data_IF_285946777641
#
_entry.id   IF_285946777641
#
_cell.length_a   1.000
_cell.length_b   1.000
_cell.length_c   1.000
_cell.angle_alpha   90.00
_cell.angle_beta   90.00
_cell.angle_gamma   90.00
#
_symmetry.space_group_name_H-M   'P 1'
#
loop_
_entity.id
_entity.type
_entity.pdbx_description
1 polymer ?
#
# COMPACT_ATOMS: atom_id res chain seq x y z
N UNK A 1 -44.23 49.96 -55.10
CA UNK A 1 -44.10 48.70 -55.23
C UNK A 1 -42.74 48.01 -54.90
N UNK A 2 -41.36 48.31 -55.00
CA UNK A 2 -40.19 47.41 -54.54
C UNK A 2 -40.11 48.00 -53.31
N UNK A 3 -40.76 48.84 -52.50
CA UNK A 3 -40.35 48.90 -51.08
C UNK A 3 -41.17 47.55 -49.92
N UNK A 4 -42.75 47.81 -50.37
CA UNK A 4 -43.07 46.44 -50.13
C UNK A 4 -42.82 44.84 -50.13
N UNK A 5 -42.14 44.67 -51.30
CA UNK A 5 -41.61 43.29 -51.43
C UNK A 5 -40.53 43.11 -51.08
N UNK A 6 -39.82 44.11 -50.42
CA UNK A 6 -38.30 43.90 -49.97
C UNK A 6 -38.94 43.77 -48.31
N UNK A 7 -39.98 44.57 -47.91
CA UNK A 7 -40.56 44.68 -46.59
C UNK A 7 -40.60 43.07 -46.04
N UNK A 8 -41.80 42.55 -46.98
CA UNK A 8 -41.87 41.26 -46.97
C UNK A 8 -41.02 39.85 -46.65
N UNK A 9 -39.78 40.24 -47.80
CA UNK A 9 -38.65 39.03 -47.72
C UNK A 9 -37.87 39.32 -46.66
N UNK A 10 -37.68 40.63 -46.05
CA UNK A 10 -36.74 40.92 -44.83
C UNK A 10 -37.82 40.07 -43.74
N UNK A 11 -38.92 40.28 -43.35
CA UNK A 11 -39.98 39.50 -42.56
C UNK A 11 -39.85 38.10 -42.51
N UNK A 12 -40.10 37.68 -43.53
CA UNK A 12 -40.03 36.10 -43.44
C UNK A 12 -38.88 36.00 -43.41
N UNK A 13 -37.59 36.22 -43.66
CA UNK A 13 -36.27 35.73 -43.48
C UNK A 13 -35.89 36.19 -41.60
N UNK A 14 -36.44 36.96 -41.45
CA UNK A 14 -35.89 37.15 -39.79
C UNK A 14 -37.15 36.18 -39.00
N UNK A 15 -38.20 36.03 -39.68
CA UNK A 15 -38.96 34.79 -38.93
C UNK A 15 -38.42 33.61 -39.39
N UNK A 16 -38.01 33.28 -40.12
CA UNK A 16 -37.22 31.93 -40.72
C UNK A 16 -35.92 31.92 -40.05
N UNK A 17 -34.97 32.87 -39.48
CA UNK A 17 -33.94 33.03 -38.15
C UNK A 17 -34.52 33.05 -37.14
N UNK A 18 -35.67 33.61 -36.50
CA UNK A 18 -36.18 33.31 -35.18
C UNK A 18 -36.76 31.76 -34.85
N UNK A 19 -37.03 31.48 -35.96
CA UNK A 19 -37.36 29.19 -35.99
C UNK A 19 -36.28 28.62 -35.66
N UNK A 20 -34.97 29.28 -36.59
CA UNK A 20 -33.87 27.76 -36.56
C UNK A 20 -33.30 28.46 -35.61
N UNK A 21 -33.31 29.58 -35.01
CA UNK A 21 -32.75 30.02 -33.31
C UNK A 21 -33.36 29.29 -32.46
N UNK A 22 -34.76 29.19 -31.96
CA UNK A 22 -35.76 28.53 -31.16
C UNK A 22 -35.13 26.79 -31.43
N UNK A 23 -35.45 26.70 -32.92
CA UNK A 23 -35.35 24.95 -33.19
C UNK A 23 -33.88 24.77 -32.36
N UNK A 24 -32.85 25.53 -32.65
CA UNK A 24 -31.52 25.69 -32.24
C UNK A 24 -31.21 24.95 -30.67
N UNK A 25 -32.41 26.52 -30.11
CA UNK A 25 -32.24 26.70 -28.64
C UNK A 25 -32.74 25.53 -27.59
N UNK A 26 -34.14 24.78 -28.63
CA UNK A 26 -34.57 23.87 -28.00
C UNK A 26 -33.61 22.71 -27.51
N UNK A 27 -33.56 22.57 -29.11
CA UNK A 27 -32.42 21.21 -29.47
C UNK A 27 -30.79 21.36 -28.32
N UNK A 28 -30.60 22.65 -28.18
CA UNK A 28 -29.12 23.00 -27.39
C UNK A 28 -29.52 22.69 -25.66
N UNK A 29 -30.73 22.79 -25.47
CA UNK A 29 -31.61 22.73 -24.40
C UNK A 29 -31.66 21.19 -24.08
N UNK A 30 -31.65 20.54 -24.78
CA UNK A 30 -32.15 19.32 -24.84
C UNK A 30 -30.76 18.19 -24.54
N UNK A 31 -30.08 18.83 -25.29
CA UNK A 31 -28.40 18.01 -25.42
C UNK A 31 -27.83 18.51 -24.33
N UNK A 32 -28.36 19.93 -23.55
CA UNK A 32 -27.39 20.23 -22.42
C UNK A 32 -28.28 19.46 -21.28
N UNK A 33 -29.40 18.92 -21.55
CA UNK A 33 -29.78 17.70 -20.39
C UNK A 33 -28.98 16.72 -20.47
N UNK A 34 -29.03 16.25 -21.99
CA UNK A 34 -28.23 15.14 -22.24
C UNK A 34 -26.80 14.94 -22.08
N UNK A 35 -26.42 16.59 -22.04
CA UNK A 35 -24.64 16.65 -22.15
C UNK A 35 -24.91 17.08 -20.22
N UNK A 36 -25.49 16.67 -19.51
CA UNK A 36 -25.43 16.91 -18.09
C UNK A 36 -23.80 17.39 -17.75
N UNK A 37 -23.89 18.85 -17.30
CA UNK A 37 -22.71 19.21 -16.25
C UNK A 37 -21.45 18.80 -16.27
N UNK A 38 -21.05 17.30 -16.97
CA UNK A 38 -19.54 17.18 -16.88
C UNK A 38 -19.38 17.11 -18.49
N UNK A 39 -18.23 18.52 -18.36
CA UNK A 39 -17.41 18.90 -18.93
C UNK A 39 -16.14 17.67 -19.02
N UNK A 40 -15.33 17.58 -20.08
CA UNK A 40 -14.18 16.51 -19.77
C UNK A 40 -13.07 16.57 -18.88
N UNK A 41 -13.35 17.85 -17.71
CA UNK A 41 -12.84 18.16 -16.47
C UNK A 41 -13.18 16.64 -15.17
N UNK A 42 -14.73 15.47 -15.77
CA UNK A 42 -14.60 14.34 -15.25
C UNK A 42 -13.43 13.52 -15.27
N UNK A 43 -13.02 13.11 -16.56
CA UNK A 43 -11.78 12.35 -17.15
C UNK A 43 -10.69 12.52 -16.30
N UNK A 44 -10.35 13.78 -16.76
CA UNK A 44 -8.93 14.28 -15.91
C UNK A 44 -8.83 14.45 -14.39
N UNK A 45 -10.17 14.70 -13.91
CA UNK A 45 -10.51 14.57 -12.42
C UNK A 45 -10.33 13.14 -11.89
N UNK A 46 -11.29 12.32 -12.29
CA UNK A 46 -10.50 10.85 -12.26
C UNK A 46 -9.46 10.39 -12.65
N UNK A 47 -8.66 10.38 -13.66
CA UNK A 47 -7.40 10.18 -13.47
C UNK A 47 -6.10 11.40 -12.85
N UNK A 48 -6.20 12.02 -12.38
CA UNK A 48 -6.21 13.05 -11.71
C UNK A 48 -6.07 12.61 -10.04
N UNK A 49 -7.46 11.65 -9.27
CA UNK A 49 -7.53 11.16 -8.32
C UNK A 49 -6.92 10.04 -8.19
N UNK A 50 -6.42 9.17 -9.60
CA UNK A 50 -5.92 7.81 -9.56
C UNK A 50 -4.98 8.05 -9.51
N UNK A 51 -3.84 9.16 -9.95
CA UNK A 51 -2.52 9.46 -9.75
C UNK A 51 -2.17 9.97 -8.95
N UNK A 52 -3.43 10.47 -7.44
CA UNK A 52 -2.97 10.49 -6.32
C UNK A 52 -2.73 9.64 -5.53
N UNK A 53 -4.03 8.71 -6.01
CA UNK A 53 -4.35 7.32 -4.82
C UNK A 53 -2.98 6.64 -5.51
N UNK A 54 -2.57 6.36 -6.35
CA UNK A 54 -0.99 5.79 -7.02
C UNK A 54 -0.16 6.08 -6.45
N UNK A 55 0.49 7.73 -6.19
CA UNK A 55 1.50 7.92 -5.34
C UNK A 55 1.55 7.59 -3.88
N UNK A 56 0.36 8.00 -3.30
CA UNK A 56 -0.14 7.31 -1.60
C UNK A 56 0.26 5.90 -1.18
N UNK A 57 -0.23 5.09 -2.73
CA UNK A 57 -0.16 3.77 -2.29
C UNK A 57 1.86 3.42 -2.86
N UNK A 58 2.29 4.34 -3.55
CA UNK A 58 3.67 3.85 -3.56
C UNK A 58 4.38 4.27 -2.43
N UNK A 59 3.52 5.35 -1.85
CA UNK A 59 4.71 6.13 -0.87
C UNK A 59 4.39 4.98 0.52
N UNK A 60 3.14 4.42 0.68
CA UNK A 60 3.42 3.28 1.98
C UNK A 60 3.95 2.02 1.59
N UNK A 61 4.03 1.93 -0.07
CA UNK A 61 4.74 0.66 0.32
C UNK A 61 6.06 1.32 0.62
N UNK A 62 6.71 2.16 0.21
CA UNK A 62 7.99 3.01 0.53
C UNK A 62 7.82 2.44 2.36
N UNK A 63 7.10 2.70 2.66
CA UNK A 63 6.90 2.76 4.83
C UNK A 63 7.03 1.90 5.05
N UNK A 64 6.12 0.55 4.17
CA UNK A 64 6.54 -0.70 4.57
C UNK A 64 7.86 -1.57 4.73
N UNK A 65 8.15 -0.90 3.21
CA UNK A 65 9.70 -1.28 2.76
C UNK A 65 10.71 -0.70 3.86
N UNK A 66 10.55 0.25 4.33
CA UNK A 66 11.82 0.53 5.34
C UNK A 66 11.26 0.25 6.98
N UNK A 67 10.14 -0.23 7.20
CA UNK A 67 9.85 -0.75 8.04
C UNK A 67 10.26 -2.01 8.51
N UNK A 68 10.03 -3.10 7.47
CA UNK A 68 10.83 -4.42 7.12
C UNK A 68 11.70 -4.07 6.84
N UNK A 69 12.92 -3.13 6.35
CA UNK A 69 14.25 -3.25 6.68
C UNK A 69 14.96 -3.65 8.32
N UNK A 70 13.96 -2.14 9.05
CA UNK A 70 14.45 -2.22 9.98
C UNK A 70 13.71 -3.81 10.72
N UNK A 71 12.98 -3.98 11.21
CA UNK A 71 12.58 -5.04 11.41
C UNK A 71 13.54 -6.57 12.03
N UNK A 72 13.81 -6.18 9.94
CA UNK A 72 14.74 -7.44 9.46
C UNK A 72 16.15 -7.36 10.33
N UNK A 73 16.65 -5.88 10.17
CA UNK A 73 17.76 -5.95 10.69
C UNK A 73 18.03 -6.48 11.90
N UNK A 74 16.95 -6.16 13.00
CA UNK A 74 16.71 -6.39 14.23
C UNK A 74 16.87 -8.25 13.87
N UNK A 75 15.66 -8.70 14.02
CA UNK A 75 15.43 -10.26 13.45
C UNK A 75 16.93 -10.91 13.07
N UNK A 76 17.45 -10.65 12.12
CA UNK A 76 18.90 -11.03 11.31
C UNK A 76 19.75 -11.84 12.92
N UNK A 77 19.88 -11.23 13.72
CA UNK A 77 21.34 -11.53 15.14
C UNK A 77 19.80 -11.73 16.05
N UNK A 78 18.75 -12.16 16.06
CA UNK A 78 18.49 -12.14 17.43
C UNK A 78 18.40 -13.67 17.10
N UNK A 79 18.93 -14.42 18.58
CA UNK A 79 18.81 -15.90 19.53
C UNK A 79 17.12 -16.31 19.06
N UNK A 80 17.34 -17.45 17.98
CA UNK A 80 16.11 -17.97 17.34
C UNK A 80 16.07 -19.55 17.97
N UNK A 81 17.04 -19.88 17.98
CA UNK A 81 17.28 -21.91 17.79
C UNK A 81 17.95 -21.94 19.51
N UNK A 82 16.98 -22.89 20.13
CA UNK A 82 17.60 -23.11 21.79
C UNK A 82 17.67 -24.77 21.61
N UNK A 83 18.87 -25.21 22.58
CA UNK A 83 18.59 -26.14 22.72
C UNK A 83 19.41 -26.86 23.98
N UNK A 84 18.96 -27.74 24.76
CA UNK A 84 19.62 -28.66 26.12
C UNK A 84 19.66 -29.58 26.12
N UNK A 85 20.69 -30.25 26.14
CA UNK A 85 20.98 -31.56 26.45
C UNK A 85 21.33 -31.83 27.85
N UNK A 86 20.71 -32.65 28.98
CA UNK A 86 21.59 -33.27 29.88
C UNK A 86 21.93 -34.42 29.46
N UNK A 87 23.15 -34.98 30.92
CA UNK A 87 24.05 -35.98 30.33
C UNK A 87 24.59 -35.93 32.00
N UNK A 88 25.37 -37.34 32.28
CA UNK A 88 25.86 -37.45 33.48
C UNK A 88 27.16 -37.34 32.93
N UNK A 89 28.18 -36.19 33.50
CA UNK A 89 29.49 -35.90 33.66
C UNK A 89 30.62 -36.54 34.09
N UNK A 90 29.59 -37.30 35.18
CA UNK A 90 30.61 -38.14 35.77
C UNK A 90 29.58 -39.79 36.51
N UNK A 91 30.07 -40.61 36.28
CA UNK A 91 29.56 -42.10 36.12
C UNK A 91 28.90 -42.42 37.40
N UNK A 92 29.44 -42.00 38.17
CA UNK A 92 29.24 -42.26 39.86
C UNK A 92 28.07 -40.84 40.35
N UNK A 93 27.75 -39.98 39.79
CA UNK A 93 26.90 -39.13 39.64
C UNK A 93 25.57 -39.65 38.98
N UNK A 94 24.72 -40.51 39.10
CA UNK A 94 23.67 -40.13 38.22
C UNK A 94 22.38 -39.15 38.55
N UNK A 95 21.77 -39.09 37.68
CA UNK A 95 20.36 -38.05 37.49
C UNK A 95 20.45 -36.91 36.47
N UNK A 96 21.41 -37.07 35.40
CA UNK A 96 21.97 -36.22 34.39
C UNK A 96 21.66 -34.41 34.78
N UNK A 97 22.75 -34.53 35.84
CA UNK A 97 22.73 -33.51 36.69
C UNK A 97 23.63 -32.44 35.49
N UNK A 98 24.17 -32.67 35.30
CA UNK A 98 25.07 -31.96 33.97
C UNK A 98 24.07 -31.35 32.79
N UNK A 99 24.55 -30.24 32.28
CA UNK A 99 23.55 -29.49 30.81
C UNK A 99 25.13 -28.84 30.14
N UNK A 100 24.73 -29.23 28.55
CA UNK A 100 24.56 -27.63 28.01
C UNK A 100 23.32 -27.38 27.36
N UNK A 101 23.37 -25.85 27.49
CA UNK A 101 22.53 -25.22 26.86
C UNK A 101 23.17 -24.14 24.96
N UNK A 102 22.53 -24.65 23.87
CA UNK A 102 23.06 -23.69 23.17
C UNK A 102 21.97 -22.61 22.62
N UNK A 103 22.56 -21.24 22.75
CA UNK A 103 21.23 -20.38 21.97
C UNK A 103 21.66 -19.74 20.81
N UNK A 104 21.08 -20.08 19.56
CA UNK A 104 22.23 -19.43 18.22
C UNK A 104 21.23 -18.68 17.70
N UNK A 105 21.53 -17.73 16.36
CA UNK A 105 20.41 -17.21 15.42
C UNK A 105 20.26 -18.13 14.22
N UNK A 106 19.80 -17.68 13.14
CA UNK A 106 19.52 -18.69 12.25
C UNK A 106 20.91 -18.91 11.45
N UNK A 107 21.61 -17.95 11.71
CA UNK A 107 23.20 -18.40 10.76
C UNK A 107 24.10 -18.99 11.43
N UNK A 108 23.55 -19.63 13.04
CA UNK A 108 24.41 -20.57 14.05
C UNK A 108 25.53 -19.38 14.57
N UNK A 109 25.56 -18.06 15.03
CA UNK A 109 26.21 -17.44 16.14
C UNK A 109 25.41 -17.36 16.85
N UNK A 110 25.92 -17.16 17.89
CA UNK A 110 25.64 -17.40 19.52
C UNK A 110 26.64 -18.17 20.49
N UNK A 111 25.82 -18.55 21.47
CA UNK A 111 26.83 -18.94 22.90
C UNK A 111 26.47 -20.38 23.01
N UNK A 112 27.13 -21.04 24.05
CA UNK A 112 26.75 -22.41 24.44
C UNK A 112 27.21 -22.26 25.77
N UNK A 113 26.24 -22.39 26.90
CA UNK A 113 27.08 -22.66 28.28
C UNK A 113 26.73 -23.61 28.23
N UNK A 114 27.89 -24.15 28.98
CA UNK A 114 28.37 -25.77 29.87
C UNK A 114 27.87 -25.80 31.18
N UNK A 115 27.30 -26.52 32.16
CA UNK A 115 27.53 -26.90 33.27
C UNK A 115 27.69 -28.61 33.75
N UNK A 116 28.87 -28.57 35.00
CA UNK A 116 29.41 -29.44 34.89
C UNK A 116 29.29 -29.63 36.59
N UNK A 117 28.07 -30.32 36.80
CA UNK A 117 27.60 -30.77 38.28
C UNK A 117 28.43 -31.54 39.06
N UNK A 118 29.50 -31.86 39.54
CA UNK A 118 30.03 -32.64 40.69
C UNK A 118 29.20 -32.60 41.90
N UNK A 119 30.06 -33.32 43.01
CA UNK A 119 29.28 -33.69 44.05
C UNK A 119 29.20 -32.38 45.22
N UNK A 120 30.83 -31.65 45.36
CA UNK A 120 30.54 -30.90 46.25
C UNK A 120 31.12 -29.45 45.16
N UNK A 121 30.85 -28.72 43.91
CA UNK A 121 31.33 -28.00 43.13
C UNK A 121 30.22 -28.23 42.11
N UNK A 122 30.08 -27.13 41.09
CA UNK A 122 29.55 -26.57 40.24
C UNK A 122 30.74 -25.70 39.38
N UNK A 123 30.67 -26.19 38.26
CA UNK A 123 31.37 -25.30 37.39
C UNK A 123 30.96 -24.99 35.81
N UNK A 124 30.60 -23.88 35.57
CA UNK A 124 30.20 -23.42 33.96
C UNK A 124 30.82 -22.45 33.39
N UNK A 125 30.87 -23.07 32.35
CA UNK A 125 31.78 -22.29 30.99
C UNK A 125 30.67 -21.78 29.83
N UNK A 126 31.11 -20.73 29.57
CA UNK A 126 30.11 -19.57 28.68
C UNK A 126 30.91 -19.56 27.49
#
# INVERSE_FOLDING_TARGET
MGLAVAGSFTLIACLLCLRLQMRLGAMRHEYAVLRGDQAPQDLFTIVGRCLERLGAMEHRVDEVVASHEEIYAIVRYALSKFAVVRFDAFPDMGGQMSFSAAFVDENGDGLVITSINGRSETRTYA
#
